data_IF_375992377351
#
_entry.id   IF_375992377351
#
_cell.length_a   1.000
_cell.length_b   1.000
_cell.length_c   1.000
_cell.angle_alpha   90.00
_cell.angle_beta   90.00
_cell.angle_gamma   90.00
#
_symmetry.space_group_name_H-M   'P 1'
#
loop_
_entity.id
_entity.type
_entity.pdbx_description
1 polymer ?
#
# COMPACT_ATOMS: atom_id res chain seq x y z
N UNK A 1 16.58 5.46 -1.53
CA UNK A 1 15.51 5.65 -0.31
C UNK A 1 14.54 5.20 -0.75
N UNK A 2 13.59 4.46 -0.03
CA UNK A 2 12.50 3.87 -0.63
C UNK A 2 11.29 4.82 -0.35
N UNK A 3 10.09 4.60 -1.10
CA UNK A 3 9.25 5.69 -1.00
C UNK A 3 8.31 5.82 0.13
N UNK A 4 8.31 4.16 0.71
CA UNK A 4 7.54 4.76 1.82
C UNK A 4 8.57 5.97 3.02
N UNK A 5 9.85 5.52 3.15
CA UNK A 5 10.94 6.36 4.04
C UNK A 5 10.73 8.06 3.29
N UNK A 6 10.91 8.04 2.21
CA UNK A 6 10.64 9.13 1.52
C UNK A 6 9.20 10.10 2.11
N UNK A 7 7.92 9.82 1.72
CA UNK A 7 6.93 10.11 2.35
C UNK A 7 7.14 10.14 3.53
N UNK A 8 7.01 9.88 4.52
CA UNK A 8 6.85 10.21 6.26
C UNK A 8 8.02 11.14 6.36
N UNK A 9 9.31 11.25 5.83
CA UNK A 9 10.06 12.32 5.96
C UNK A 9 9.91 13.58 5.20
N UNK A 10 8.88 13.65 4.55
CA UNK A 10 8.65 14.73 3.67
C UNK A 10 7.19 15.24 4.20
N UNK A 11 6.05 14.07 4.78
CA UNK A 11 5.15 14.28 5.60
C UNK A 11 4.61 13.92 6.56
N UNK A 12 4.67 14.47 7.90
CA UNK A 12 4.20 13.98 9.29
C UNK A 12 3.09 13.61 9.41
N UNK A 13 2.02 14.21 8.72
CA UNK A 13 0.45 14.31 9.08
C UNK A 13 -0.32 14.68 8.26
N UNK A 14 -1.80 13.69 8.12
CA UNK A 14 -2.59 13.81 7.40
C UNK A 14 -2.33 13.27 5.87
N UNK A 15 -1.74 11.99 6.23
CA UNK A 15 -1.45 10.76 5.15
C UNK A 15 -2.58 10.45 5.14
N UNK A 16 -3.01 10.26 3.66
CA UNK A 16 -4.59 9.01 3.35
C UNK A 16 -3.58 7.66 2.21
N UNK A 17 -3.89 6.99 2.81
CA UNK A 17 -3.77 5.24 2.19
C UNK A 17 -4.93 4.77 1.76
N UNK A 18 -5.25 4.61 0.81
CA UNK A 18 -6.61 3.61 -0.18
C UNK A 18 -5.75 2.36 -0.08
N UNK A 19 -6.59 1.59 0.51
CA UNK A 19 -6.58 -0.18 0.06
C UNK A 19 -8.04 -0.22 -0.93
N UNK A 20 -7.34 -1.26 -1.98
CA UNK A 20 -8.65 -1.58 -2.74
C UNK A 20 -8.17 -3.71 -3.11
N UNK A 21 -9.38 -4.13 -3.57
CA UNK A 21 -8.60 -5.83 -3.59
C UNK A 21 -8.12 -5.18 -5.46
N UNK A 22 -7.04 -6.26 -6.04
CA UNK A 22 -7.21 -6.14 -7.17
C UNK A 22 -7.93 -7.23 -8.11
N UNK A 23 -8.33 -7.16 -8.91
CA UNK A 23 -9.35 -7.75 -9.60
C UNK A 23 -10.63 -7.89 -9.55
N UNK A 24 -10.89 -6.41 -8.26
CA UNK A 24 -12.48 -6.52 -7.88
C UNK A 24 -12.74 -4.98 -7.96
N UNK A 25 -13.86 -4.71 -8.79
CA UNK A 25 -15.16 -5.37 -8.95
C UNK A 25 -14.47 -6.35 -10.31
N UNK A 26 -13.40 -5.42 -11.41
CA UNK A 26 -13.78 -6.20 -12.67
C UNK A 26 -12.02 -6.76 -12.91
N UNK A 27 -11.69 -7.86 -13.43
CA UNK A 27 -10.32 -8.16 -13.21
C UNK A 27 -8.93 -7.15 -14.11
N UNK A 28 -9.49 -6.48 -14.98
CA UNK A 28 -8.70 -5.48 -15.56
C UNK A 28 -8.54 -4.18 -15.05
N UNK A 29 -9.26 -4.30 -13.75
CA UNK A 29 -9.15 -2.34 -13.42
C UNK A 29 -8.15 -1.94 -12.23
N UNK A 30 -7.50 -3.02 -12.01
CA UNK A 30 -6.59 -2.85 -11.16
C UNK A 30 -5.27 -1.49 -11.34
N UNK A 31 -4.84 -1.52 -12.65
CA UNK A 31 -3.89 -0.30 -12.77
C UNK A 31 -4.57 1.22 -12.89
N UNK A 32 -5.84 1.15 -13.38
CA UNK A 32 -6.96 2.02 -13.77
C UNK A 32 -6.82 2.80 -11.96
N UNK A 33 -7.68 1.82 -11.52
CA UNK A 33 -8.06 2.32 -10.19
C UNK A 33 -6.49 2.82 -9.55
N UNK A 34 -5.43 2.12 -9.63
CA UNK A 34 -4.01 3.22 -9.09
C UNK A 34 -3.45 4.72 -10.06
N UNK A 35 -3.92 4.24 -10.47
CA UNK A 35 -3.78 6.28 -11.46
C UNK A 35 -5.15 6.82 -11.22
N UNK A 36 -6.06 6.22 -11.09
CA UNK A 36 -7.11 7.09 -10.80
C UNK A 36 -6.97 7.60 -8.85
N UNK A 37 -6.23 6.71 -7.95
CA UNK A 37 -5.99 7.40 -6.85
C UNK A 37 -5.06 8.04 -6.87
N UNK A 38 -3.87 8.02 -7.78
CA UNK A 38 -2.81 8.72 -7.59
C UNK A 38 -3.17 10.19 -8.34
N UNK A 39 -3.90 10.28 -9.23
CA UNK A 39 -4.84 11.94 -9.80
C UNK A 39 -5.56 12.10 -8.84
N UNK A 40 -6.30 11.61 -8.11
CA UNK A 40 -6.81 12.08 -6.85
C UNK A 40 -6.41 12.58 -5.54
N UNK A 41 -5.18 12.44 -5.57
CA UNK A 41 -4.36 13.06 -4.73
C UNK A 41 -4.11 12.49 -3.60
N UNK A 42 -4.20 11.05 -3.42
CA UNK A 42 -4.06 10.34 -2.09
C UNK A 42 -2.54 10.11 -1.75
N UNK A 43 -2.14 10.09 -0.83
CA UNK A 43 -0.89 9.57 -0.26
C UNK A 43 0.29 8.18 -0.61
N UNK A 44 -0.57 7.52 -0.56
CA UNK A 44 0.07 5.90 -1.02
C UNK A 44 -1.10 5.08 -1.19
N UNK A 45 -0.97 4.10 -1.82
CA UNK A 45 -1.81 2.72 -2.11
C UNK A 45 -1.43 1.47 -1.27
N UNK A 46 -2.51 1.07 -0.73
CA UNK A 46 -2.67 -0.64 -0.88
C UNK A 46 -3.23 -1.63 -1.27
N UNK A 47 -2.48 -2.46 -2.09
CA UNK A 47 -3.35 -3.02 -3.48
C UNK A 47 -3.32 -4.38 -2.62
N UNK A 48 -4.57 -4.98 -2.31
CA UNK A 48 -5.10 -6.28 -1.71
C UNK A 48 -4.75 -7.72 -2.98
N UNK A 49 -3.91 -8.33 -2.29
CA UNK A 49 -3.98 -9.90 -3.31
C UNK A 49 -5.05 -10.42 -2.25
N UNK A 50 -5.91 -11.20 -3.43
CA UNK A 50 -7.16 -11.86 -3.09
C UNK A 50 -6.83 -13.46 -2.90
N UNK A 51 -6.99 -13.26 -1.71
CA UNK A 51 -6.95 -15.14 -0.78
C UNK A 51 -8.50 -15.83 -0.69
N UNK A 52 -8.11 -16.95 -0.54
CA UNK A 52 -9.85 -17.79 -0.20
C UNK A 52 -9.96 -17.71 1.31
N UNK A 53 -8.55 -17.67 1.98
CA UNK A 53 -9.24 -17.42 3.34
C UNK A 53 -9.07 -16.36 4.00
N UNK A 54 -9.35 -15.80 4.10
CA UNK A 54 -8.56 -13.86 4.56
C UNK A 54 -9.03 -13.90 5.79
N UNK A 55 -8.29 -14.32 6.61
CA UNK A 55 -8.95 -14.46 8.18
C UNK A 55 -8.88 -13.12 8.93
N UNK A 56 -8.09 -12.52 8.63
CA UNK A 56 -7.93 -11.45 9.76
C UNK A 56 -8.63 -10.00 8.74
N UNK A 57 -9.43 -10.19 7.63
CA UNK A 57 -10.54 -9.46 6.51
C UNK A 57 -12.23 -9.05 7.23
N UNK A 58 -12.35 -8.39 7.29
CA UNK A 58 -13.96 -8.13 7.67
C UNK A 58 -14.35 -8.54 6.03
N UNK A 59 -16.26 -8.55 6.41
CA UNK A 59 -16.71 -9.23 5.29
C UNK A 59 -16.77 -8.75 4.29
N UNK A 60 -16.42 -7.36 3.72
CA UNK A 60 -16.52 -6.33 3.02
C UNK A 60 -15.19 -6.86 1.61
N UNK A 61 -14.04 -7.02 2.19
CA UNK A 61 -12.98 -7.38 1.94
C UNK A 61 -12.49 -9.26 1.79
N UNK A 62 -13.29 -9.67 2.31
CA UNK A 62 -13.38 -10.78 2.15
C UNK A 62 -14.53 -11.21 0.77
N UNK A 63 -15.95 -10.10 0.85
CA UNK A 63 -16.31 -11.02 -0.72
C UNK A 63 -15.55 -10.06 -1.71
N UNK A 64 -15.08 -9.31 -1.23
CA UNK A 64 -14.36 -8.70 -2.70
C UNK A 64 -13.21 -9.35 -2.96
N UNK A 65 -12.65 -9.93 -2.14
CA UNK A 65 -11.22 -11.27 -2.81
C UNK A 65 -12.35 -12.46 -3.43
N UNK A 66 -13.34 -12.40 -2.49
CA UNK A 66 -13.79 -14.27 -3.72
C UNK A 66 -14.46 -13.39 -4.91
N UNK A 67 -14.25 -11.88 -4.70
CA UNK A 67 -15.03 -11.71 -6.20
C UNK A 67 -13.87 -11.77 -7.12
N UNK A 68 -12.97 -11.12 -6.64
CA UNK A 68 -11.60 -11.02 -7.52
C UNK A 68 -11.01 -12.13 -7.94
N UNK A 69 -11.08 -13.54 -7.09
CA UNK A 69 -10.62 -15.11 -7.35
C UNK A 69 -11.28 -15.59 -8.54
N UNK A 70 -13.02 -15.32 -8.58
CA UNK A 70 -13.70 -15.58 -9.18
C UNK A 70 -13.56 -15.00 -10.82
N UNK A 71 -13.10 -13.42 -10.68
CA UNK A 71 -12.87 -13.24 -11.86
C UNK A 71 -11.32 -13.35 -12.26
N UNK A 72 -11.10 -14.36 -11.95
CA UNK A 72 -9.71 -15.30 -12.56
C UNK A 72 -8.31 -14.26 -11.85
N UNK A 73 -8.16 -13.68 -10.98
CA UNK A 73 -7.21 -12.70 -10.31
C UNK A 73 -6.36 -14.07 -9.48
N UNK A 74 -4.89 -13.65 -9.48
CA UNK A 74 -4.05 -14.18 -9.37
C UNK A 74 -2.74 -12.91 -8.67
N UNK A 75 -1.66 -13.75 -7.73
CA UNK A 75 -0.75 -13.15 -7.89
C UNK A 75 0.11 -12.68 -9.24
N UNK A 76 0.09 -14.15 -9.51
CA UNK A 76 1.14 -13.78 -11.00
C UNK A 76 0.50 -12.95 -12.03
N UNK A 77 -1.10 -12.48 -12.09
CA UNK A 77 -1.75 -12.12 -13.23
C UNK A 77 -1.51 -10.51 -12.32
N UNK A 78 -1.71 -10.34 -11.32
CA UNK A 78 -1.18 -9.15 -10.30
C UNK A 78 0.16 -8.42 -10.77
N UNK A 79 1.03 -8.91 -10.53
CA UNK A 79 2.19 -8.59 -11.39
C UNK A 79 2.55 -8.15 -13.07
N UNK A 80 1.88 -9.32 -13.60
CA UNK A 80 1.75 -8.64 -15.15
C UNK A 80 0.48 -7.28 -15.30
N UNK A 81 0.04 -6.90 -15.15
CA UNK A 81 -1.00 -5.77 -14.62
C UNK A 81 0.07 -4.55 -13.90
N UNK A 82 1.05 -5.04 -12.81
CA UNK A 82 1.37 -4.00 -12.66
C UNK A 82 2.63 -3.88 -13.10
N UNK A 83 3.40 -4.60 -14.16
CA UNK A 83 4.51 -4.50 -14.88
C UNK A 83 3.89 -3.39 -15.92
N UNK A 84 2.64 -3.37 -16.60
CA UNK A 84 2.13 -2.52 -17.26
C UNK A 84 2.14 -0.89 -16.63
N UNK A 85 1.65 -0.78 -15.84
CA UNK A 85 2.06 0.49 -14.89
C UNK A 85 3.62 0.93 -15.22
N UNK A 86 4.31 0.30 -14.92
CA UNK A 86 6.09 0.93 -15.38
C UNK A 86 5.99 1.02 -16.81
N UNK A 87 5.48 0.30 -17.36
CA UNK A 87 5.67 0.29 -18.77
C UNK A 87 4.57 2.02 -19.73
N UNK A 88 4.05 2.41 -19.17
CA UNK A 88 3.54 3.19 -19.58
C UNK A 88 3.83 4.85 -18.94
N UNK A 89 4.61 5.50 -19.96
CA UNK A 89 5.00 6.74 -19.73
C UNK A 89 3.76 7.42 -19.08
N UNK A 90 4.13 8.02 -17.42
CA UNK A 90 3.50 8.83 -17.51
C UNK A 90 3.88 10.27 -17.70
N UNK A 91 2.33 10.58 -18.29
CA UNK A 91 2.31 12.16 -18.63
C UNK A 91 2.92 12.83 -17.78
N UNK A 92 4.60 13.20 -17.93
CA UNK A 92 5.28 14.60 -17.86
C UNK A 92 4.52 15.52 -18.50
N UNK A 93 4.01 16.86 -17.48
CA UNK A 93 3.19 17.59 -18.08
C UNK A 93 4.26 18.51 -19.21
N UNK A 94 4.19 18.29 -20.21
CA UNK A 94 5.02 19.22 -21.12
C UNK A 94 4.13 20.20 -21.11
N UNK A 95 4.57 21.12 -19.93
CA UNK A 95 4.47 23.27 -20.35
C UNK A 95 5.15 23.14 -21.50
N UNK A 96 4.73 23.94 -22.74
CA UNK A 96 4.96 23.79 -24.12
C UNK A 96 6.24 24.70 -23.75
N UNK A 97 7.23 24.06 -25.22
CA UNK A 97 7.99 25.40 -26.12
C UNK A 97 8.31 24.54 -27.46
N UNK A 98 7.48 25.59 -28.14
CA UNK A 98 7.47 25.27 -29.86
C UNK A 98 8.91 25.80 -30.12
N UNK A 99 9.46 25.12 -31.28
CA UNK A 99 10.50 25.11 -32.79
C UNK A 99 11.46 25.32 -32.50
N UNK A 100 12.42 24.87 -33.37
CA UNK A 100 12.82 24.68 -34.82
C UNK A 100 13.35 23.56 -34.73
N UNK A 101 13.31 22.88 -36.35
CA UNK A 101 14.71 21.87 -36.73
C UNK A 101 15.88 22.37 -37.12
N UNK A 102 17.12 21.61 -37.10
CA UNK A 102 17.80 21.35 -38.18
C UNK A 102 18.94 20.29 -37.41
N UNK A 103 19.29 19.58 -38.11
CA UNK A 103 20.58 18.39 -38.63
C UNK A 103 20.93 17.33 -37.76
N UNK A 104 20.91 16.58 -38.35
CA UNK A 104 22.01 15.54 -39.04
C UNK A 104 23.80 15.29 -37.92
N UNK A 105 23.56 14.34 -37.40
CA UNK A 105 24.80 13.30 -37.65
C UNK A 105 24.54 11.89 -37.06
N UNK A 106 25.39 11.06 -37.74
CA UNK A 106 25.35 9.60 -37.52
C UNK A 106 25.67 8.83 -35.76
N UNK A 107 25.39 7.81 -36.26
CA UNK A 107 25.38 6.80 -34.93
C UNK A 107 26.77 6.50 -34.62
N UNK A 108 27.31 6.75 -33.55
CA UNK A 108 28.82 6.46 -33.18
C UNK A 108 28.10 4.62 -31.69
N UNK A 109 28.55 3.66 -32.27
CA UNK A 109 29.19 1.98 -31.71
C UNK A 109 29.26 3.03 -30.17
N UNK A 110 28.23 1.69 -29.16
CA UNK A 110 28.86 2.17 -27.86
C UNK A 110 29.17 0.38 -27.35
N UNK A 111 30.77 0.20 -27.18
CA UNK A 111 30.80 -0.65 -26.89
C UNK A 111 30.04 -0.77 -24.99
N UNK A 112 30.31 -2.84 -24.79
CA UNK A 112 29.43 -3.00 -23.34
C UNK A 112 29.87 -2.91 -22.62
N UNK A 113 29.71 -2.61 -21.28
CA UNK A 113 30.55 -2.21 -20.10
C UNK A 113 30.43 -3.33 -19.21
N UNK A 114 31.75 -4.24 -18.42
CA UNK A 114 31.66 -5.50 -17.79
C UNK A 114 31.22 -4.70 -16.13
N UNK A 115 30.59 -6.16 -15.80
CA UNK A 115 30.43 -5.61 -14.47
C UNK A 115 28.45 -5.37 -14.57
N UNK A 116 27.65 -6.23 -14.29
CA UNK A 116 26.45 -6.31 -14.00
C UNK A 116 26.23 -5.70 -12.69
N UNK A 117 25.41 -4.13 -12.30
CA UNK A 117 24.69 -3.30 -11.26
C UNK A 117 23.88 -3.03 -12.11
N UNK A 118 22.69 -3.22 -12.92
CA UNK A 118 21.50 -2.65 -13.15
C UNK A 118 21.19 -1.99 -12.32
N UNK A 119 21.53 -1.07 -11.98
CA UNK A 119 20.57 0.07 -11.04
C UNK A 119 19.09 0.17 -11.65
N UNK A 120 18.60 0.13 -10.11
CA UNK A 120 16.91 -0.16 -10.79
C UNK A 120 16.61 1.26 -11.00
N UNK A 121 16.46 1.63 -12.22
CA UNK A 121 14.95 3.19 -12.02
C UNK A 121 15.49 4.11 -11.83
N UNK A 122 16.88 4.90 -12.21
CA UNK A 122 17.05 5.99 -12.36
C UNK A 122 16.08 6.96 -13.49
N UNK A 123 14.85 6.72 -13.30
CA UNK A 123 14.13 7.21 -14.77
C UNK A 123 12.60 7.70 -14.60
N UNK A 124 11.90 6.95 -12.87
CA UNK A 124 11.25 7.87 -12.24
C UNK A 124 10.52 8.60 -11.10
N UNK A 125 10.99 9.44 -11.23
CA UNK A 125 10.93 10.44 -10.11
C UNK A 125 9.22 10.81 -9.70
N UNK A 126 8.79 9.85 -8.61
CA UNK A 126 7.43 10.99 -8.64
C UNK A 126 6.29 9.78 -8.38
N UNK A 127 6.16 8.80 -8.08
CA UNK A 127 5.03 8.56 -8.26
C UNK A 127 5.17 7.78 -6.62
N UNK A 128 3.53 7.37 -6.45
CA UNK A 128 3.27 7.31 -4.73
C UNK A 128 3.89 5.92 -4.49
N UNK A 129 3.81 5.62 -3.32
CA UNK A 129 4.43 4.54 -2.90
C UNK A 129 3.43 3.25 -2.85
N UNK A 130 3.69 2.48 -3.30
CA UNK A 130 2.75 1.28 -3.28
C UNK A 130 3.10 0.16 -2.36
N UNK A 131 1.86 -0.24 -2.21
CA UNK A 131 2.03 -1.39 -0.91
C UNK A 131 1.07 -2.74 -1.23
N UNK A 132 1.82 -3.93 -1.27
CA UNK A 132 1.02 -4.97 -1.71
C UNK A 132 0.10 -5.65 0.07
N UNK A 133 -0.62 -5.76 0.24
CA UNK A 133 -1.66 -6.59 1.14
C UNK A 133 -1.92 -7.77 0.94
N UNK A 134 -1.49 -8.96 1.38
CA UNK A 134 -1.79 -10.75 1.37
C UNK A 134 -1.38 -11.38 2.28
N UNK A 135 -1.79 -12.53 2.27
CA UNK A 135 -1.40 -13.51 3.02
C UNK A 135 0.23 -14.52 3.06
N UNK A 136 0.24 -14.97 4.39
CA UNK A 136 1.50 -15.24 3.94
C UNK A 136 1.95 -17.13 2.72
N UNK A 137 0.66 -17.64 3.11
CA UNK A 137 0.27 -19.20 2.21
C UNK A 137 0.84 -18.68 0.72
N UNK A 138 0.28 -18.02 0.19
CA UNK A 138 0.43 -17.55 -1.34
C UNK A 138 1.41 -16.92 -1.70
N UNK A 139 1.86 -16.07 -1.16
CA UNK A 139 3.16 -15.70 -0.85
C UNK A 139 4.78 -16.77 -0.98
N UNK A 140 3.99 -17.43 -0.09
CA UNK A 140 5.36 -19.02 0.22
C UNK A 140 4.97 -19.51 -0.99
N UNK A 141 3.82 -20.04 -1.85
CA UNK A 141 3.60 -21.24 -3.12
C UNK A 141 4.17 -19.84 -4.25
N UNK A 142 4.46 -18.95 -4.46
CA UNK A 142 5.01 -18.12 -5.22
C UNK A 142 6.73 -18.61 -5.17
N UNK A 143 7.25 -18.48 -4.03
CA UNK A 143 8.17 -18.18 -3.44
C UNK A 143 8.65 -16.80 -3.15
N UNK A 144 8.86 -16.81 -1.53
CA UNK A 144 9.14 -15.12 -0.83
C UNK A 144 10.38 -14.53 -1.94
N UNK A 145 11.58 -15.29 -1.89
CA UNK A 145 13.13 -14.30 -2.77
C UNK A 145 11.97 -14.02 -4.10
N UNK A 146 11.49 -14.73 -4.85
CA UNK A 146 11.06 -14.13 -6.48
C UNK A 146 10.04 -13.46 -6.17
N UNK A 147 8.93 -13.44 -4.71
CA UNK A 147 7.95 -12.69 -4.74
C UNK A 147 8.54 -11.18 -4.46
N UNK A 148 9.64 -11.26 -3.81
CA UNK A 148 10.49 -9.80 -3.48
C UNK A 148 11.10 -8.95 -4.44
N UNK A 149 11.58 -10.07 -5.53
CA UNK A 149 12.43 -9.26 -6.58
C UNK A 149 11.04 -9.09 -7.74
N UNK A 150 10.02 -9.79 -7.55
CA UNK A 150 8.81 -9.40 -8.76
C UNK A 150 8.18 -7.75 -7.98
N UNK A 151 8.33 -7.93 -6.83
CA UNK A 151 7.63 -6.35 -6.11
C UNK A 151 8.62 -5.46 -6.52
N UNK A 152 10.24 -5.41 -6.56
CA UNK A 152 10.83 -4.76 -6.55
C UNK A 152 10.63 -4.10 -8.36
N UNK A 153 10.95 -4.98 -9.45
CA UNK A 153 10.90 -4.87 -10.93
C UNK A 153 9.35 -4.19 -11.37
N UNK A 154 8.02 -4.35 -10.04
CA UNK A 154 7.26 -3.47 -10.68
C UNK A 154 6.76 -2.53 -10.06
N UNK A 155 8.18 -1.87 -9.11
CA UNK A 155 8.14 -0.65 -8.26
C UNK A 155 7.08 -0.77 -6.59
N UNK A 156 6.75 -2.31 -6.15
CA UNK A 156 6.26 -2.16 -4.84
C UNK A 156 7.55 -1.70 -3.86
N UNK A 157 7.13 -0.97 -2.98
CA UNK A 157 7.54 -0.49 -1.95
C UNK A 157 7.40 -1.09 -0.65
N UNK A 158 6.53 -1.80 -0.66
CA UNK A 158 6.46 -2.69 0.95
C UNK A 158 4.95 -3.48 0.51
N UNK A 159 4.78 -4.22 2.17
CA UNK A 159 4.39 -5.84 1.87
C UNK A 159 4.00 -5.70 3.05
N UNK A 160 1.97 -6.01 3.63
CA UNK A 160 1.73 -6.31 4.63
C UNK A 160 1.14 -7.62 4.71
N UNK A 161 1.70 -8.71 5.53
CA UNK A 161 1.83 -9.86 5.78
C UNK A 161 0.78 -10.36 7.33
N UNK A 162 -0.62 -9.93 7.82
CA UNK A 162 -1.02 -9.84 8.69
C UNK A 162 -0.96 -11.15 9.58
N UNK A 163 -0.64 -12.49 8.93
CA UNK A 163 -0.32 -13.96 9.41
C UNK A 163 1.17 -13.89 9.63
N UNK A 164 2.00 -13.38 9.21
CA UNK A 164 3.56 -13.74 9.23
C UNK A 164 3.94 -13.06 11.04
N UNK A 165 4.84 -14.33 11.08
CA UNK A 165 4.64 -14.49 12.56
C UNK A 165 6.09 -13.31 12.86
N UNK A 166 6.07 -12.74 13.82
CA UNK A 166 7.17 -11.87 13.76
C UNK A 166 8.85 -13.10 13.85
N UNK A 167 8.83 -14.04 14.95
CA UNK A 167 10.31 -14.83 14.60
C UNK A 167 10.28 -14.84 13.38
N UNK A 168 9.45 -15.42 12.62
CA UNK A 168 9.94 -15.99 11.22
C UNK A 168 10.58 -15.10 10.27
N UNK A 169 9.38 -13.83 10.54
CA UNK A 169 10.19 -12.22 10.11
C UNK A 169 11.54 -11.88 10.05
N UNK A 170 11.36 -11.76 11.43
CA UNK A 170 13.51 -11.67 12.03
C UNK A 170 13.98 -12.55 11.21
N UNK A 171 14.44 -13.91 11.17
CA UNK A 171 14.88 -15.06 10.76
C UNK A 171 15.27 -15.50 9.21
N UNK A 172 14.00 -15.37 8.97
CA UNK A 172 13.69 -15.59 7.51
C UNK A 172 13.91 -14.66 6.43
N UNK A 173 12.74 -14.12 6.33
CA UNK A 173 11.99 -13.19 5.90
C UNK A 173 12.64 -11.57 5.69
N UNK A 174 13.55 -11.17 6.67
CA UNK A 174 13.22 -9.56 7.08
C UNK A 174 14.80 -9.87 6.15
N UNK A 175 15.32 -10.53 6.10
CA UNK A 175 17.54 -10.20 5.78
C UNK A 175 16.95 -10.43 3.53
N UNK A 176 16.02 -11.34 3.47
CA UNK A 176 15.74 -11.38 2.23
C UNK A 176 14.82 -9.90 1.38
N UNK A 177 14.16 -9.10 2.27
CA UNK A 177 13.32 -8.11 2.00
C UNK A 177 14.15 -7.15 1.88
N UNK A 178 15.11 -7.16 2.82
CA UNK A 178 16.33 -5.97 2.95
C UNK A 178 17.13 -6.13 1.29
N UNK A 179 17.25 -6.74 1.50
CA UNK A 179 17.61 -7.45 -0.16
C UNK A 179 17.18 -6.61 -1.23
N UNK A 180 16.20 -6.68 -1.18
CA UNK A 180 15.14 -6.63 -2.19
C UNK A 180 14.51 -4.73 -2.44
N UNK A 181 14.77 -3.98 -0.97
CA UNK A 181 14.69 -2.76 -0.52
C UNK A 181 13.33 -2.75 -0.47
N UNK A 182 12.11 -4.21 0.18
CA UNK A 182 10.94 -4.06 0.29
C UNK A 182 10.82 -4.15 1.96
N UNK A 183 9.83 -2.90 2.43
CA UNK A 183 9.57 -2.44 3.77
C UNK A 183 8.33 -3.48 3.57
N UNK A 184 8.97 -4.71 5.34
CA UNK A 184 7.41 -5.58 5.35
C UNK A 184 6.80 -5.04 6.74
N UNK A 185 5.70 -4.25 6.56
CA UNK A 185 5.14 -3.48 7.44
C UNK A 185 4.68 -4.43 8.38
N UNK A 186 4.57 -4.24 10.09
CA UNK A 186 3.86 -4.80 10.72
C UNK A 186 2.87 -4.05 11.32
N UNK A 187 2.13 -5.23 12.08
CA UNK A 187 0.76 -4.75 12.70
C UNK A 187 0.70 -4.63 13.98
N UNK A 188 0.17 -3.79 14.45
CA UNK A 188 -0.03 -3.75 15.87
C UNK A 188 -1.95 -3.64 16.45
N UNK A 189 -2.58 -4.52 17.53
CA UNK A 189 -4.03 -4.26 17.69
C UNK A 189 -3.59 -4.08 18.89
N UNK A 190 -5.23 -3.83 19.66
CA UNK A 190 -5.27 -3.15 20.80
C UNK A 190 -4.58 -4.11 21.90
N UNK A 191 -4.98 -5.49 21.64
CA UNK A 191 -4.62 -6.46 22.60
C UNK A 191 -2.74 -6.91 22.66
N UNK A 192 -1.66 -5.98 21.78
CA UNK A 192 -0.65 -6.37 21.57
C UNK A 192 0.15 -5.67 22.77
N UNK A 193 0.86 -6.52 23.62
CA UNK A 193 2.03 -5.41 24.61
C UNK A 193 2.51 -4.50 24.21
N UNK A 194 2.59 -4.10 25.22
CA UNK A 194 3.60 -2.64 25.03
C UNK A 194 4.96 -2.79 24.81
N UNK A 195 5.18 -4.40 25.53
CA UNK A 195 6.67 -4.85 25.03
C UNK A 195 7.28 -5.41 23.34
N UNK A 196 6.05 -6.09 23.33
CA UNK A 196 5.39 -6.49 22.17
C UNK A 196 6.21 -5.30 20.87
N UNK A 197 4.96 -4.28 21.16
CA UNK A 197 4.83 -3.10 20.44
C UNK A 197 6.21 -2.64 20.01
N UNK A 198 7.18 -2.66 21.27
CA UNK A 198 8.47 -1.49 21.34
C UNK A 198 9.43 -2.26 20.18
N UNK A 199 9.57 -4.23 20.71
CA UNK A 199 10.20 -5.04 19.73
C UNK A 199 10.03 -4.96 18.60
N UNK A 200 8.61 -4.86 18.10
CA UNK A 200 8.54 -4.47 16.88
C UNK A 200 9.15 -2.82 16.02
N UNK A 201 8.92 -1.56 17.01
CA UNK A 201 9.44 -0.77 16.70
C UNK A 201 10.67 -0.62 16.45
N UNK A 202 11.65 -1.11 17.20
CA UNK A 202 12.99 -2.01 16.86
C UNK A 202 13.71 -2.57 15.67
N UNK A 203 12.53 -2.85 15.09
CA UNK A 203 13.00 -4.42 14.02
C UNK A 203 12.51 -3.60 12.71
N UNK A 204 11.27 -3.30 12.77
CA UNK A 204 10.81 -2.82 11.59
C UNK A 204 11.23 -1.39 11.00
N UNK A 205 10.74 -1.61 9.43
CA UNK A 205 10.96 0.16 9.02
C UNK A 205 9.70 0.14 8.26
N UNK A 206 9.49 1.61 7.69
CA UNK A 206 8.97 2.59 6.79
C UNK A 206 7.79 3.22 8.13
N UNK A 207 6.46 2.27 8.46
CA UNK A 207 5.34 2.81 9.44
C UNK A 207 5.22 1.67 10.39
N UNK A 208 5.01 1.70 11.02
CA UNK A 208 3.75 0.33 12.13
C UNK A 208 1.89 0.49 11.59
N UNK A 209 1.48 -0.36 11.41
CA UNK A 209 -0.02 -0.31 11.02
C UNK A 209 -0.86 -0.72 12.22
N UNK A 210 -1.79 0.10 12.78
CA UNK A 210 -2.37 0.25 13.73
C UNK A 210 -3.49 -0.03 13.34
N UNK A 211 -4.35 -1.30 13.93
CA UNK A 211 -5.47 -2.00 14.05
C UNK A 211 -6.45 -1.10 14.87
N UNK A 212 -7.12 -0.73 14.49
CA UNK A 212 -8.24 -0.34 15.41
C UNK A 212 -9.15 -0.76 16.05
N UNK A 213 -9.35 -2.21 15.72
CA UNK A 213 -10.42 -3.04 16.52
C UNK A 213 -9.38 -4.41 16.37
N UNK A 214 -9.65 -5.28 17.23
CA UNK A 214 -9.61 -6.72 16.78
C UNK A 214 -10.69 -7.13 16.63
N UNK A 215 -11.83 -6.77 16.65
CA UNK A 215 -13.10 -7.29 15.49
C UNK A 215 -12.60 -7.03 14.03
N UNK A 216 -12.99 -7.63 13.20
CA UNK A 216 -12.56 -7.80 11.79
C UNK A 216 -13.35 -6.61 11.17
N UNK A 217 -12.54 -6.03 10.05
CA UNK A 217 -13.10 -4.77 9.19
C UNK A 217 -14.60 -4.40 9.37
N UNK A 218 -14.45 -3.31 8.70
CA UNK A 218 -16.22 -2.82 8.77
C UNK A 218 -16.06 -0.92 9.23
N UNK A 219 -16.72 -0.46 9.02
CA UNK A 219 -17.59 0.94 8.31
C UNK A 219 -18.26 1.14 9.90
N UNK A 220 -17.14 2.60 10.56
CA UNK A 220 -18.22 2.53 11.87
C UNK A 220 -18.34 4.10 12.15
N UNK A 221 -19.59 4.25 13.01
CA UNK A 221 -19.67 5.81 13.20
C UNK A 221 -18.62 6.98 13.56
N UNK A 222 -18.26 6.66 14.73
CA UNK A 222 -17.19 6.73 16.08
C UNK A 222 -16.30 5.66 16.63
N UNK A 223 -15.34 6.18 16.83
CA UNK A 223 -14.42 5.33 17.78
C UNK A 223 -14.71 5.50 19.27
N UNK A 224 -15.20 4.75 19.73
CA UNK A 224 -15.48 4.80 21.64
C UNK A 224 -14.15 4.43 22.39
N UNK A 225 -14.92 4.74 23.61
CA UNK A 225 -13.76 5.34 24.69
C UNK A 225 -12.44 4.14 24.71
N UNK A 226 -12.93 3.01 24.44
CA UNK A 226 -11.55 1.89 24.07
C UNK A 226 -10.56 2.31 23.35
N UNK A 227 -11.14 2.56 22.31
CA UNK A 227 -10.17 3.16 21.10
C UNK A 227 -9.18 3.71 21.55
N UNK A 228 -10.16 4.93 21.67
CA UNK A 228 -9.40 6.91 22.38
C UNK A 228 -8.04 5.91 23.60
N UNK A 229 -8.34 4.88 24.75
CA UNK A 229 -7.88 4.60 25.12
C UNK A 229 -6.43 3.75 24.52
N UNK A 230 -6.71 2.81 23.71
CA UNK A 230 -5.63 2.40 22.85
C UNK A 230 -4.70 3.63 21.99
N UNK A 231 -5.59 4.65 21.47
CA UNK A 231 -4.39 5.51 21.23
C UNK A 231 -3.53 6.25 21.65
N UNK A 232 -3.80 6.17 22.90
CA UNK A 232 -3.60 7.36 23.96
C UNK A 232 -2.42 6.29 24.51
N UNK A 233 -2.44 5.42 24.46
CA UNK A 233 -1.39 4.64 25.04
C UNK A 233 -0.40 4.31 24.37
N UNK A 234 -0.47 4.10 22.61
CA UNK A 234 0.42 3.94 22.15
C UNK A 234 1.20 5.25 21.49
N UNK A 235 0.14 6.53 21.95
CA UNK A 235 1.11 8.02 21.67
C UNK A 235 2.05 8.00 22.76
N UNK A 236 1.57 7.72 23.69
CA UNK A 236 2.62 7.91 25.39
C UNK A 236 3.70 6.92 25.48
N UNK A 237 3.64 6.19 24.16
CA UNK A 237 5.01 5.06 24.24
C UNK A 237 6.41 5.90 23.41
N UNK A 238 6.15 6.82 22.45
CA UNK A 238 7.14 7.94 21.63
C UNK A 238 7.69 6.39 21.01
N UNK A 239 7.46 5.68 19.85
CA UNK A 239 7.61 4.94 19.13
C UNK A 239 8.82 5.87 18.01
N UNK A 240 9.83 5.46 17.46
CA UNK A 240 10.75 5.62 16.49
C UNK A 240 9.82 5.47 15.58
N UNK A 241 9.09 5.18 14.61
CA UNK A 241 8.22 5.05 13.01
C UNK A 241 6.84 5.41 13.76
N UNK A 242 6.98 5.52 12.40
CA UNK A 242 5.18 6.19 11.54
C UNK A 242 4.34 5.48 12.42
N UNK A 243 3.31 5.92 12.36
CA UNK A 243 2.27 4.89 12.90
C UNK A 243 0.86 5.55 11.55
N UNK A 244 0.17 4.42 11.15
CA UNK A 244 -1.11 4.75 10.25
C UNK A 244 -2.03 4.07 10.78
N UNK A 245 -3.31 4.53 11.24
CA UNK A 245 -4.44 3.79 11.64
C UNK A 245 -5.41 3.31 10.58
N UNK A 246 -5.31 2.10 10.38
CA UNK A 246 -6.61 1.17 9.66
C UNK A 246 -7.78 1.21 10.36
N UNK A 247 -8.59 0.37 9.67
CA UNK A 247 -9.70 -0.53 10.06
C UNK A 247 -11.03 0.73 10.90
N UNK A 248 -12.13 0.91 9.78
CA UNK A 248 -13.21 1.49 10.68
C UNK A 248 -13.24 2.97 10.07
N UNK A 249 -12.56 3.67 9.11
CA UNK A 249 -12.50 4.95 8.78
C UNK A 249 -13.42 4.94 7.44
N UNK A 250 -14.54 5.88 7.97
CA UNK A 250 -15.56 5.88 6.78
C UNK A 250 -16.52 7.23 6.66
N UNK A 251 -16.05 8.02 7.49
CA UNK A 251 -16.18 9.57 7.71
C UNK A 251 -15.49 10.63 7.94
N UNK A 252 -15.65 11.66 8.22
CA UNK A 252 -14.80 13.35 8.85
C UNK A 252 -13.99 12.95 9.94
N UNK A 253 -15.71 12.68 11.13
CA UNK A 253 -15.08 12.18 12.31
C UNK A 253 -14.20 10.73 12.66
N UNK A 254 -14.23 10.11 12.13
CA UNK A 254 -13.15 8.64 11.95
C UNK A 254 -11.69 8.93 11.50
N UNK A 255 -12.20 9.82 10.20
CA UNK A 255 -10.76 10.35 9.49
C UNK A 255 -10.09 11.41 11.19
N UNK A 256 -10.73 12.58 11.37
CA UNK A 256 -10.24 13.21 12.56
C UNK A 256 -9.39 12.51 13.64
N UNK A 257 -10.03 11.86 13.98
CA UNK A 257 -9.65 10.83 15.17
C UNK A 257 -8.39 9.74 14.93
N UNK A 258 -8.21 9.58 13.69
CA UNK A 258 -6.95 8.94 13.32
C UNK A 258 -6.09 9.86 12.80
N UNK A 259 -6.25 10.91 12.15
CA UNK A 259 -4.92 12.07 12.25
C UNK A 259 -4.76 12.44 13.55
N UNK A 260 -5.53 12.46 14.52
CA UNK A 260 -5.41 13.47 15.00
C UNK A 260 -3.95 12.78 16.68
N UNK A 261 -3.88 11.02 15.67
CA UNK A 261 -3.65 9.69 16.94
C UNK A 261 -2.20 9.11 15.88
N UNK A 262 -1.78 9.29 14.86
CA UNK A 262 -0.92 8.93 13.90
C UNK A 262 -1.19 9.75 12.69
N UNK A 263 0.91 9.59 12.16
CA UNK A 263 0.22 10.17 10.87
C UNK A 263 -0.42 10.05 9.80
N UNK A 264 -1.28 9.42 9.53
CA UNK A 264 -2.43 9.60 8.98
C UNK A 264 -3.05 8.12 8.95
N UNK A 265 -4.41 7.64 7.75
CA UNK A 265 -5.38 6.97 7.78
C UNK A 265 -5.36 5.94 6.41
N UNK A 266 -5.62 4.65 6.79
CA UNK A 266 -5.97 3.60 5.93
C UNK A 266 -7.47 3.61 5.71
N UNK A 267 -8.02 3.85 4.50
CA UNK A 267 -9.43 3.49 4.35
C UNK A 267 -9.46 2.35 3.22
N UNK A 268 -9.97 1.57 4.04
CA UNK A 268 -10.16 0.27 2.64
C UNK A 268 -11.56 0.06 2.51
N UNK A 269 -12.33 -0.58 3.51
CA UNK A 269 -13.66 -1.39 3.23
C UNK A 269 -14.61 -0.19 3.10
N UNK A 270 -14.62 1.17 3.28
CA UNK A 270 -15.89 1.74 2.26
C UNK A 270 -15.53 2.45 1.17
N UNK A 271 -13.98 2.21 0.52
CA UNK A 271 -13.41 2.75 -0.70
C UNK A 271 -14.14 1.79 -1.40
N UNK A 272 -13.78 0.33 -0.92
CA UNK A 272 -14.47 -1.13 -1.68
C UNK A 272 -15.45 -1.38 -1.94
N UNK A 273 -16.27 -1.24 -1.04
CA UNK A 273 -18.26 -0.83 -1.21
C UNK A 273 -18.11 -0.15 -2.17
N UNK A 274 -17.60 1.27 -2.12
CA UNK A 274 -18.04 2.41 -3.10
C UNK A 274 -17.55 1.60 -4.32
N UNK A 275 -16.57 1.46 -4.96
CA UNK A 275 -16.33 0.96 -5.99
C UNK A 275 -17.01 -0.30 -6.61
N UNK A 276 -17.51 -1.15 -5.39
CA UNK A 276 -18.77 -2.27 -5.79
C UNK A 276 -20.28 -1.52 -6.29
N UNK A 277 -20.29 -0.54 -5.84
CA UNK A 277 -21.26 0.39 -5.97
C UNK A 277 -21.77 1.52 -7.56
N UNK A 278 -20.29 1.71 -7.30
CA UNK A 278 -20.51 2.72 -8.65
C UNK A 278 -19.55 1.70 -9.80
N UNK A 279 -18.87 1.15 -10.05
CA UNK A 279 -18.31 0.15 -10.96
C UNK A 279 -17.22 0.68 -11.18
N UNK A 280 -16.66 2.10 -10.83
CA UNK A 280 -15.69 2.91 -11.40
C UNK A 280 -15.13 3.68 -10.26
N UNK A 281 -13.53 3.70 -10.61
CA UNK A 281 -13.06 3.86 -8.98
C UNK A 281 -13.11 5.84 -8.92
N UNK A 282 -12.95 6.51 -10.25
CA UNK A 282 -13.61 8.12 -10.21
C UNK A 282 -14.17 8.31 -9.11
N UNK A 283 -15.43 8.00 -9.40
CA UNK A 283 -16.80 7.85 -9.01
C UNK A 283 -16.87 7.80 -7.45
N UNK A 284 -16.36 6.65 -7.03
CA UNK A 284 -15.55 6.04 -5.76
C UNK A 284 -14.79 6.70 -5.07
N UNK A 285 -14.07 7.15 -5.62
CA UNK A 285 -13.17 8.15 -4.44
C UNK A 285 -13.74 9.26 -4.47
N UNK A 286 -14.48 9.88 -5.64
CA UNK A 286 -15.26 11.50 -5.17
C UNK A 286 -16.42 11.25 -4.39
N UNK A 287 -17.25 10.06 -4.10
CA UNK A 287 -18.13 9.94 -2.97
C UNK A 287 -17.29 9.89 -1.65
N UNK A 288 -16.16 8.85 -1.63
CA UNK A 288 -15.38 8.94 -0.30
C UNK A 288 -15.01 10.16 0.08
N UNK A 289 -14.69 11.15 -0.69
CA UNK A 289 -13.70 12.36 -0.25
C UNK A 289 -15.12 13.31 0.10
N UNK A 290 -16.47 12.98 -0.44
CA UNK A 290 -17.43 13.84 -0.04
C UNK A 290 -17.87 13.64 1.57
N UNK A 291 -18.08 11.78 1.31
CA UNK A 291 -18.65 11.29 3.08
C UNK A 291 -17.19 11.62 3.92
N UNK A 292 -15.61 11.82 3.38
CA UNK A 292 -14.76 12.12 4.60
C UNK A 292 -14.84 14.10 4.89
N UNK A 293 -15.80 15.21 3.94
CA UNK A 293 -16.33 16.17 4.16
C UNK A 293 -16.91 16.07 5.25
N UNK A 294 -18.08 15.21 4.96
CA UNK A 294 -18.67 15.35 6.36
C UNK A 294 -18.87 15.02 7.47
#
# INVERSE_FOLDING_TARGET
MNRINKLFATKSEKILSIYFCAGHPTLEGTVETIKTLEKKGVDMIEVGIPFSDPMADGPVIQDAATKALRNGMSLKKLFTQLEELHRSPLLTSTKGEENHPDSTSSPQSKEPCPNGKSSPLEGTGGGLPLILMGYLNPIMQFGFERFCQRCTEVGIDGVIIPDLPFKDYLEEYKPVADKYDIRIIMLITPETSDERIRFIDEHTDGFIYMVSSAATTGAQKEFGDQKQAYFSRINAMNLKHPRMIGFGISNKQTLEAAQANAAGAIIGSKFVKLMEETGDAETAMDQLLEALKK
#
